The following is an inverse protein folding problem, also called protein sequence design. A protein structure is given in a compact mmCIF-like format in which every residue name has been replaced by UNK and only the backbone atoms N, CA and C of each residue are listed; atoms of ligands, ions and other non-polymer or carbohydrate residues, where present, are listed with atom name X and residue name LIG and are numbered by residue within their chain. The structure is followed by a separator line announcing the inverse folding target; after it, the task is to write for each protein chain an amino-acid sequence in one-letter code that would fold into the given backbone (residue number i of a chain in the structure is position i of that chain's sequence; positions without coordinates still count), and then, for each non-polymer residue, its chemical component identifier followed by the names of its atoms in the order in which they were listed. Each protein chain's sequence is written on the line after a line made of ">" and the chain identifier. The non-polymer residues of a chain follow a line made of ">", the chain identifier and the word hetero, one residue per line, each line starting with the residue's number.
data_IF_847637994327
#
_entry.id   IF_847637994327
#
_cell.length_a   1.000
_cell.length_b   1.000
_cell.length_c   1.000
_cell.angle_alpha   90.00
_cell.angle_beta   90.00
_cell.angle_gamma   90.00
#
_symmetry.space_group_name_H-M   'P 1'
#
loop_
_entity.id
_entity.type
_entity.pdbx_description
1 polymer ?
#
# COMPACT_ATOMS: atom_id res chain seq x y z
N UNK A 1 -15.55 1.77 -22.91
CA UNK A 1 -14.76 0.52 -21.76
C UNK A 1 -14.91 1.35 -20.65
N UNK A 2 -15.85 0.50 -19.57
CA UNK A 2 -16.48 0.85 -18.04
C UNK A 2 -14.86 0.98 -17.23
N UNK A 3 -15.02 2.13 -16.64
CA UNK A 3 -13.81 2.77 -15.27
C UNK A 3 -14.72 2.47 -13.69
N UNK A 4 -13.66 2.29 -12.68
CA UNK A 4 -14.44 2.39 -11.52
C UNK A 4 -13.22 3.54 -10.72
N UNK A 5 -13.57 3.98 -9.70
CA UNK A 5 -12.75 4.86 -9.04
C UNK A 5 -12.95 4.20 -7.56
N UNK A 6 -12.29 3.26 -7.15
CA UNK A 6 -12.40 2.46 -5.82
C UNK A 6 -10.94 2.57 -4.63
N UNK A 7 -11.83 3.27 -3.36
CA UNK A 7 -10.58 3.48 -2.69
C UNK A 7 -10.55 2.17 -2.13
N UNK A 8 -9.13 1.82 -1.86
CA UNK A 8 -8.56 0.72 -1.07
C UNK A 8 -8.40 0.69 0.28
N UNK A 9 -8.33 0.05 1.32
CA UNK A 9 -8.14 -0.29 2.16
C UNK A 9 -9.30 0.67 3.39
N UNK A 10 -10.59 0.51 2.89
CA UNK A 10 -11.43 1.48 3.74
C UNK A 10 -12.86 0.80 3.33
N UNK A 11 -13.67 1.35 4.33
CA UNK A 11 -15.03 0.74 3.98
C UNK A 11 -15.97 2.48 3.92
N UNK A 12 -15.17 3.05 4.26
CA UNK A 12 -15.69 4.71 4.22
C UNK A 12 -15.66 5.32 2.70
N UNK A 13 -16.74 6.05 2.65
CA UNK A 13 -16.54 6.93 1.02
C UNK A 13 -15.61 7.98 1.61
N UNK A 14 -14.43 7.97 0.67
CA UNK A 14 -13.24 8.91 0.34
C UNK A 14 -12.20 8.53 1.38
N UNK A 15 -12.20 7.50 2.15
CA UNK A 15 -11.22 7.54 2.90
C UNK A 15 -10.39 5.97 1.62
N UNK A 16 -8.91 5.54 2.30
CA UNK A 16 -8.40 4.64 1.75
C UNK A 16 -7.49 5.12 0.48
N UNK A 17 -6.58 4.26 -0.04
CA UNK A 17 -6.25 5.03 -1.11
C UNK A 17 -6.92 4.95 -2.44
N UNK A 18 -6.88 5.40 -3.60
CA UNK A 18 -8.00 5.23 -4.76
C UNK A 18 -7.04 4.77 -5.31
N UNK A 19 -7.39 4.28 -6.78
CA UNK A 19 -6.90 3.38 -7.59
C UNK A 19 -8.51 3.70 -8.93
N UNK A 20 -7.95 4.26 -10.10
CA UNK A 20 -8.94 3.35 -11.40
C UNK A 20 -8.92 2.46 -11.32
N UNK A 21 -9.96 1.56 -11.96
CA UNK A 21 -9.83 0.16 -12.58
C UNK A 21 -10.96 0.19 -14.07
N UNK A 22 -10.23 -0.19 -14.87
CA UNK A 22 -10.80 -0.64 -16.15
C UNK A 22 -11.28 -2.13 -16.39
N UNK A 23 -12.23 -2.52 -16.46
CA UNK A 23 -12.58 -4.01 -16.64
C UNK A 23 -12.82 -3.73 -18.16
N UNK A 24 -12.12 -4.73 -18.85
CA UNK A 24 -11.78 -4.75 -20.36
C UNK A 24 -12.71 -6.32 -20.80
N UNK A 25 -13.41 -6.03 -22.00
CA UNK A 25 -14.27 -7.41 -22.26
C UNK A 25 -13.44 -7.90 -23.37
N UNK A 26 -12.39 -7.64 -24.05
CA UNK A 26 -11.94 -8.09 -25.14
C UNK A 26 -10.11 -7.68 -24.48
N UNK A 27 -9.10 -8.06 -25.38
CA UNK A 27 -7.53 -7.96 -25.26
C UNK A 27 -7.46 -6.69 -24.88
N UNK A 28 -6.47 -6.69 -24.08
CA UNK A 28 -5.93 -5.17 -23.92
C UNK A 28 -5.68 -4.09 -25.32
N UNK A 29 -6.30 -2.67 -25.00
CA UNK A 29 -6.34 -1.72 -25.90
C UNK A 29 -4.30 -1.26 -25.77
N UNK A 30 -3.83 -0.68 -27.12
CA UNK A 30 -2.78 -0.13 -27.44
C UNK A 30 -2.17 0.53 -26.13
N UNK A 31 -0.85 0.15 -25.29
CA UNK A 31 -0.71 0.78 -24.52
C UNK A 31 -0.24 2.49 -24.49
N UNK A 32 -0.17 3.56 -25.44
CA UNK A 32 -0.49 4.82 -25.97
C UNK A 32 -1.89 5.36 -25.05
N UNK A 33 -3.30 4.32 -25.55
CA UNK A 33 -4.32 4.67 -24.92
C UNK A 33 -4.57 4.37 -23.40
N UNK A 34 -4.32 3.12 -23.02
CA UNK A 34 -4.06 3.11 -21.50
C UNK A 34 -3.59 4.04 -20.56
N UNK A 35 -2.03 4.39 -20.88
CA UNK A 35 -1.60 5.70 -20.49
C UNK A 35 -2.23 6.70 -20.35
N UNK A 36 -2.86 6.95 -21.80
CA UNK A 36 -3.93 8.44 -22.14
C UNK A 36 -5.17 8.86 -20.68
N UNK A 37 -5.46 7.02 -20.48
CA UNK A 37 -6.54 7.06 -20.04
C UNK A 37 -6.07 7.07 -18.56
N UNK A 38 -5.20 6.75 -17.77
CA UNK A 38 -4.23 7.02 -16.72
C UNK A 38 -4.05 8.05 -16.21
N UNK A 39 -3.38 8.88 -17.79
CA UNK A 39 -3.05 10.55 -17.25
C UNK A 39 -4.26 11.14 -17.25
N UNK A 40 -5.08 10.40 -18.03
CA UNK A 40 -6.71 11.37 -17.77
C UNK A 40 -7.51 11.67 -16.61
N UNK A 41 -7.32 10.10 -15.93
CA UNK A 41 -7.93 9.78 -14.64
C UNK A 41 -7.14 10.40 -13.36
N UNK A 42 -5.98 10.35 -13.30
CA UNK A 42 -4.97 11.47 -12.57
C UNK A 42 -4.77 10.68 -10.91
N UNK A 43 -5.58 9.37 -10.78
CA UNK A 43 -5.22 8.38 -10.00
C UNK A 43 -3.60 8.13 -9.79
N UNK A 44 -3.19 7.91 -8.48
CA UNK A 44 -1.35 7.54 -8.79
C UNK A 44 -1.54 6.55 -9.71
N UNK A 45 -2.49 4.94 -9.49
CA UNK A 45 -2.69 4.63 -10.50
C UNK A 45 -3.88 3.83 -10.86
N UNK A 46 -4.15 3.47 -12.31
CA UNK A 46 -5.15 2.91 -13.25
C UNK A 46 -4.40 1.36 -13.32
N UNK A 47 -5.67 0.33 -12.92
CA UNK A 47 -5.46 -0.85 -13.16
C UNK A 47 -6.47 -1.20 -14.16
N UNK A 48 -5.84 -1.51 -15.54
CA UNK A 48 -6.50 -2.27 -16.67
C UNK A 48 -6.39 -3.77 -16.52
N UNK A 49 -7.49 -4.08 -16.41
CA UNK A 49 -8.33 -5.60 -16.28
C UNK A 49 -8.48 -6.49 -17.09
N UNK A 50 -8.06 -7.81 -17.21
CA UNK A 50 -8.68 -8.59 -18.45
C UNK A 50 -9.08 -10.12 -17.43
N UNK A 51 -10.33 -10.80 -17.40
CA UNK A 51 -10.28 -11.88 -17.40
C UNK A 51 -10.19 -12.88 -18.48
N UNK A 52 -8.97 -13.84 -17.71
CA UNK A 52 -8.45 -14.90 -18.47
C UNK A 52 -9.19 -15.68 -18.34
N UNK A 53 -9.66 -16.30 -16.96
CA UNK A 53 -10.52 -17.52 -16.67
C UNK A 53 -11.18 -17.66 -15.57
N UNK A 54 -12.12 -18.47 -15.17
CA UNK A 54 -12.88 -18.25 -13.78
C UNK A 54 -12.41 -17.27 -12.48
N UNK A 55 -11.31 -17.59 -12.17
CA UNK A 55 -10.59 -17.33 -10.87
C UNK A 55 -9.03 -16.73 -11.91
N UNK A 56 -8.87 -16.66 -13.14
CA UNK A 56 -7.73 -15.57 -13.79
C UNK A 56 -7.84 -14.55 -14.16
N UNK A 57 -7.06 -13.78 -13.71
CA UNK A 57 -6.79 -12.13 -14.65
C UNK A 57 -5.55 -11.57 -14.91
N UNK A 58 -5.55 -11.17 -16.06
CA UNK A 58 -4.15 -9.97 -16.15
C UNK A 58 -4.59 -9.16 -16.26
N UNK A 59 -3.51 -8.34 -14.87
CA UNK A 59 -4.01 -6.88 -14.96
C UNK A 59 -2.43 -5.67 -14.88
N UNK A 60 -2.69 -4.51 -16.02
CA UNK A 60 -1.55 -4.21 -16.15
C UNK A 60 -1.85 -2.92 -15.13
N UNK A 61 -0.99 -1.88 -14.81
CA UNK A 61 -1.09 -0.92 -13.86
C UNK A 61 0.15 0.40 -14.54
N UNK A 62 -0.88 1.39 -14.74
CA UNK A 62 -0.49 2.35 -15.33
C UNK A 62 0.15 3.86 -13.88
N UNK A 63 0.28 4.14 -14.25
CA UNK A 63 0.46 6.06 -13.11
C UNK A 63 0.39 6.94 -14.24
N UNK A 64 0.49 8.17 -14.18
CA UNK A 64 -0.38 9.19 -14.86
C UNK A 64 0.88 9.20 -16.14
N UNK A 65 2.07 8.95 -16.00
CA UNK A 65 3.67 8.72 -16.59
C UNK A 65 3.79 7.27 -17.54
N UNK A 66 3.69 6.19 -16.67
CA UNK A 66 4.25 5.11 -17.58
C UNK A 66 3.78 4.02 -16.58
N UNK A 67 3.53 2.87 -17.17
CA UNK A 67 3.59 0.96 -16.85
C UNK A 67 4.39 1.19 -15.54
N UNK A 68 3.69 0.23 -14.75
CA UNK A 68 4.44 0.07 -13.45
C UNK A 68 4.11 -1.68 -13.66
N UNK A 69 5.49 -2.60 -13.07
CA UNK A 69 5.44 -3.94 -13.16
C UNK A 69 4.19 -4.27 -12.10
N UNK A 70 3.92 -3.71 -10.99
CA UNK A 70 2.50 -4.18 -9.46
C UNK A 70 2.34 -3.01 -9.26
N UNK A 71 1.25 -2.68 -8.72
CA UNK A 71 0.99 -1.92 -7.65
C UNK A 71 0.22 -2.36 -6.43
N UNK A 72 0.60 -2.49 -5.28
CA UNK A 72 -0.35 -3.16 -4.14
C UNK A 72 -2.09 -2.61 -3.59
N UNK A 73 -2.18 -0.91 -3.74
CA UNK A 73 -3.17 -0.59 -3.37
C UNK A 73 -4.46 -1.15 -4.73
N UNK A 74 -3.83 -1.04 -6.03
CA UNK A 74 -4.44 -0.92 -7.21
C UNK A 74 -4.95 -2.43 -6.56
N UNK A 75 -4.14 -3.68 -6.96
CA UNK A 75 -4.52 -4.57 -7.08
C UNK A 75 -5.60 -4.91 -5.90
N UNK A 76 -5.57 -4.74 -4.86
CA UNK A 76 -6.56 -4.52 -3.50
C UNK A 76 -8.18 -4.19 -3.97
N UNK A 77 -8.04 -2.56 -4.61
CA UNK A 77 -9.21 -2.26 -5.27
C UNK A 77 -9.81 -2.72 -6.15
N UNK A 78 -8.64 -3.55 -7.11
CA UNK A 78 -9.29 -4.82 -8.32
C UNK A 78 -9.91 -5.69 -8.02
N UNK A 79 -9.36 -6.24 -7.06
CA UNK A 79 -10.30 -7.43 -6.05
C UNK A 79 -11.18 -7.39 -5.32
N UNK A 80 -11.19 -6.55 -4.97
CA UNK A 80 -12.19 -5.56 -4.11
C UNK A 80 -13.47 -5.54 -4.80
N UNK A 81 -13.21 -5.01 -6.40
CA UNK A 81 -13.84 -4.59 -6.69
C UNK A 81 -14.94 -5.89 -8.06
N UNK A 82 -13.99 -6.82 -8.10
CA UNK A 82 -14.60 -7.83 -8.71
C UNK A 82 -15.29 -8.37 -7.57
N UNK A 83 -14.97 -9.29 -6.86
CA UNK A 83 -15.68 -9.49 -5.59
C UNK A 83 -17.33 -8.21 -5.97
N UNK A 84 -17.06 -7.25 -5.07
CA UNK A 84 -18.26 -6.36 -5.30
C UNK A 84 -19.77 -6.71 -6.08
N UNK A 85 -18.76 -7.17 -7.78
CA UNK A 85 -19.84 -7.31 -8.69
C UNK A 85 -20.36 -8.28 -8.68
N UNK A 86 -19.60 -9.81 -8.12
CA UNK A 86 -20.15 -11.06 -7.89
C UNK A 86 -19.58 -11.48 -9.24
N UNK A 87 -18.14 -11.04 -9.89
CA UNK A 87 -17.11 -11.75 -10.53
C UNK A 87 -16.14 -12.58 -10.37
N UNK A 88 -15.93 -12.59 -9.01
CA UNK A 88 -15.11 -13.72 -8.02
C UNK A 88 -15.71 -13.71 -6.60
N UNK A 89 -15.95 -14.93 -5.96
CA UNK A 89 -16.51 -15.44 -5.02
C UNK A 89 -15.24 -15.04 -3.41
N UNK A 90 -15.42 -15.40 -2.76
CA UNK A 90 -14.32 -15.53 -1.34
C UNK A 90 -13.22 -17.00 -1.69
N UNK A 91 -12.22 -16.98 -2.69
CA UNK A 91 -11.30 -17.32 -2.69
C UNK A 91 -10.34 -17.06 -3.53
N UNK A 92 -9.25 -18.01 -3.99
CA UNK A 92 -8.23 -17.00 -4.03
C UNK A 92 -7.78 -17.18 -5.95
N UNK A 93 -7.70 -16.00 -6.07
CA UNK A 93 -8.01 -16.00 -7.42
C UNK A 93 -5.60 -15.75 -8.00
N UNK A 94 -5.90 -15.97 -9.18
CA UNK A 94 -4.46 -15.96 -9.92
C UNK A 94 -4.25 -14.48 -10.52
N UNK A 95 -3.23 -13.73 -10.65
CA UNK A 95 -3.40 -12.12 -10.59
C UNK A 95 -1.30 -12.40 -11.69
N UNK A 96 -1.97 -12.44 -12.69
CA UNK A 96 -0.42 -12.41 -13.50
C UNK A 96 -0.43 -10.59 -14.00
N UNK A 97 0.77 -10.12 -13.65
CA UNK A 97 1.18 -9.02 -13.80
C UNK A 97 2.78 -8.99 -14.28
N UNK A 98 2.97 -7.96 -15.12
CA UNK A 98 4.47 -7.53 -15.16
C UNK A 98 5.68 -8.17 -14.33
N UNK A 99 5.44 -7.96 -12.65
CA UNK A 99 5.75 -8.32 -11.67
C UNK A 99 6.03 -10.00 -11.43
N UNK A 100 5.24 -10.98 -12.26
CA UNK A 100 4.82 -12.05 -12.42
C UNK A 100 3.53 -12.41 -11.68
N UNK A 101 3.46 -13.71 -11.17
CA UNK A 101 2.35 -14.08 -10.64
C UNK A 101 1.39 -13.96 -9.75
N UNK A 102 1.11 -13.70 -9.07
CA UNK A 102 0.58 -12.95 -7.48
C UNK A 102 -0.92 -13.85 -7.25
N UNK A 103 -0.56 -14.63 -6.35
CA UNK A 103 -2.01 -15.04 -5.34
C UNK A 103 -2.84 -14.06 -4.87
N UNK A 104 -3.95 -13.67 -4.72
CA UNK A 104 -4.81 -13.15 -4.36
C UNK A 104 -6.19 -13.05 -3.60
N UNK A 105 -6.08 -13.48 -2.82
CA UNK A 105 -7.28 -14.18 -1.93
C UNK A 105 -8.27 -12.91 -1.62
N UNK A 106 -9.66 -13.45 -2.38
CA UNK A 106 -10.35 -12.06 -2.75
C UNK A 106 -11.55 -12.62 -1.73
N UNK A 107 -12.57 -11.51 -1.01
CA UNK A 107 -13.28 -11.60 -0.53
C UNK A 107 -13.83 -10.33 -0.30
N UNK A 108 -14.90 -9.93 0.89
CA UNK A 108 -15.15 -8.71 1.86
C UNK A 108 -13.66 -7.94 1.97
N UNK A 109 -12.54 -8.92 2.45
CA UNK A 109 -11.13 -8.36 2.54
C UNK A 109 -10.46 -9.20 1.50
N UNK A 110 -9.68 -8.12 0.88
CA UNK A 110 -9.09 -8.40 0.03
C UNK A 110 -7.50 -8.60 0.61
N UNK A 111 -6.92 -9.74 0.51
CA UNK A 111 -5.61 -10.04 0.73
C UNK A 111 -4.62 -10.38 -0.52
N UNK A 112 -3.26 -9.93 -0.74
CA UNK A 112 -2.21 -10.63 -1.46
C UNK A 112 -0.97 -11.13 -0.73
N UNK A 113 0.04 -11.53 -0.96
CA UNK A 113 1.01 -11.83 -0.27
C UNK A 113 1.97 -11.16 -0.89
N UNK A 114 2.48 -10.84 0.39
CA UNK A 114 4.15 -9.31 0.03
C UNK A 114 5.33 -10.52 -0.24
N UNK A 115 6.54 -10.52 -0.75
CA UNK A 115 7.51 -10.29 -0.86
C UNK A 115 7.78 -11.15 0.57
N UNK A 116 8.93 -12.01 0.77
CA UNK A 116 9.42 -11.82 2.04
C UNK A 116 9.99 -11.37 2.82
N UNK A 117 9.37 -10.61 3.92
CA UNK A 117 10.79 -9.65 4.52
C UNK A 117 11.61 -9.90 4.83
N UNK A 118 12.36 -8.91 4.51
CA UNK A 118 13.91 -8.53 5.03
C UNK A 118 14.61 -7.22 5.93
N UNK A 119 15.00 -7.72 6.77
CA UNK A 119 15.87 -6.39 7.64
C UNK A 119 17.10 -6.35 6.83
N UNK A 120 17.11 -5.31 6.14
CA UNK A 120 18.26 -4.86 4.75
C UNK A 120 19.52 -3.72 5.46
N UNK A 121 19.08 -2.91 6.66
CA UNK A 121 19.91 -2.38 7.39
C UNK A 121 19.44 -1.26 8.86
N UNK A 122 20.26 -0.51 8.89
CA UNK A 122 19.42 0.43 10.14
C UNK A 122 20.34 1.63 10.06
N UNK A 123 19.28 2.76 10.31
CA UNK A 123 19.76 4.15 10.17
C UNK A 123 20.91 4.20 11.22
N UNK A 124 22.07 4.77 10.70
CA UNK A 124 23.49 4.56 11.80
C UNK A 124 22.87 6.68 12.37
N UNK A 125 22.82 7.51 11.58
CA UNK A 125 22.56 8.61 12.14
C UNK A 125 21.29 8.65 12.29
N UNK A 126 20.31 8.21 13.32
CA UNK A 126 19.21 8.80 14.14
C UNK A 126 18.49 10.34 14.36
N UNK A 127 19.98 10.67 14.65
CA UNK A 127 19.38 12.34 15.13
C UNK A 127 19.40 13.22 14.17
N UNK A 128 20.30 13.03 12.94
CA UNK A 128 19.88 13.45 11.62
C UNK A 128 18.33 13.14 10.89
N UNK A 129 17.96 11.95 11.13
CA UNK A 129 16.49 11.57 10.70
C UNK A 129 15.75 12.43 11.59
N UNK A 130 15.67 12.00 13.03
CA UNK A 130 14.98 12.78 13.51
C UNK A 130 15.08 13.94 13.92
N UNK A 131 16.25 15.12 13.69
CA UNK A 131 16.06 16.58 12.52
C UNK A 131 15.03 16.65 11.59
N UNK A 132 15.25 15.74 10.71
CA UNK A 132 14.33 15.95 9.17
C UNK A 132 13.15 15.51 9.49
N UNK A 133 12.64 14.46 9.84
CA UNK A 133 11.16 13.70 10.93
C UNK A 133 10.58 15.45 11.44
N UNK A 134 11.54 15.54 12.39
CA UNK A 134 10.91 17.01 13.40
C UNK A 134 10.58 15.95 14.95
N UNK A 135 10.91 15.16 15.30
CA UNK A 135 10.52 14.12 15.86
C UNK A 135 11.59 14.15 16.94
N UNK A 136 11.13 13.37 18.24
CA UNK A 136 12.39 12.92 19.44
C UNK A 136 13.24 11.70 18.93
N UNK A 137 14.29 11.45 19.54
CA UNK A 137 14.78 10.38 19.31
C UNK A 137 14.22 9.27 19.36
N UNK A 138 13.99 8.26 18.80
CA UNK A 138 13.20 7.43 19.34
C UNK A 138 14.00 5.56 20.36
N UNK A 139 13.49 5.14 20.99
CA UNK A 139 13.78 4.55 22.17
C UNK A 139 13.88 3.33 21.79
N UNK A 140 12.82 2.92 20.77
CA UNK A 140 13.51 1.72 20.04
C UNK A 140 14.62 2.09 18.50
N UNK A 141 15.01 0.62 18.21
CA UNK A 141 15.80 0.72 16.70
C UNK A 141 14.96 1.02 15.93
N UNK A 142 16.24 2.07 15.21
CA UNK A 142 15.16 2.24 13.64
C UNK A 142 15.66 1.78 12.67
N UNK A 143 14.70 0.89 11.90
CA UNK A 143 15.76 -0.07 10.90
C UNK A 143 14.97 -0.37 9.77
N UNK A 144 15.78 -0.38 9.11
CA UNK A 144 15.10 -0.42 7.38
C UNK A 144 14.75 -2.03 7.01
N UNK A 145 13.21 -1.83 6.50
CA UNK A 145 13.00 -3.49 6.19
C UNK A 145 11.93 -3.20 4.75
N UNK A 146 12.49 -4.27 4.18
CA UNK A 146 11.68 -4.73 2.75
C UNK A 146 10.91 -5.67 2.15
N UNK A 147 9.68 -5.46 1.91
CA UNK A 147 8.82 -6.69 1.73
C UNK A 147 8.57 -6.47 0.01
N UNK A 148 9.98 -6.17 -0.90
CA UNK A 148 9.89 -6.01 -1.82
C UNK A 148 10.95 -4.75 -2.08
N UNK A 149 9.82 -3.34 -1.84
CA UNK A 149 10.35 -2.08 -1.34
C UNK A 149 10.99 -1.64 0.19
N UNK A 150 12.25 -1.22 0.00
CA UNK A 150 12.40 -0.71 1.40
C UNK A 150 12.51 0.33 1.94
N UNK A 151 11.86 0.55 3.44
CA UNK A 151 11.07 1.53 3.72
C UNK A 151 12.03 1.59 5.61
N UNK A 152 12.22 2.72 5.60
CA UNK A 152 12.77 2.94 7.13
C UNK A 152 11.38 2.93 7.93
N UNK A 153 11.42 2.44 9.29
CA UNK A 153 10.74 1.92 9.96
C UNK A 153 10.84 2.61 11.75
N UNK A 154 10.30 4.06 11.63
CA UNK A 154 10.82 4.97 12.39
C UNK A 154 9.67 4.74 13.83
N UNK A 155 9.73 4.21 14.78
CA UNK A 155 9.22 4.35 15.95
C UNK A 155 8.96 5.97 16.54
N UNK A 156 7.72 6.00 17.35
CA UNK A 156 7.52 7.25 17.80
C UNK A 156 6.71 7.18 19.37
N UNK A 157 6.88 8.03 20.25
CA UNK A 157 6.47 7.80 21.54
C UNK A 157 5.38 8.25 21.95
N UNK A 158 4.50 8.91 20.77
CA UNK A 158 3.24 9.13 20.97
C UNK A 158 2.46 9.39 20.08
N UNK A 159 1.09 9.41 19.97
CA UNK A 159 -0.08 9.74 18.82
C UNK A 159 0.05 11.32 18.64
N UNK A 160 0.11 12.22 20.01
CA UNK A 160 0.69 13.46 19.26
C UNK A 160 1.54 14.14 18.71
N UNK A 161 2.77 13.05 18.84
CA UNK A 161 4.52 13.28 18.05
C UNK A 161 3.87 12.60 16.95
N UNK A 162 3.12 12.01 16.61
CA UNK A 162 3.12 11.09 14.76
C UNK A 162 1.88 12.29 14.36
N UNK A 163 1.10 12.84 14.71
CA UNK A 163 0.29 13.55 14.48
C UNK A 163 0.82 15.17 13.72
N UNK A 164 2.03 15.01 14.99
CA UNK A 164 2.92 16.73 14.90
C UNK A 164 4.09 16.14 13.76
N UNK A 165 4.48 15.24 13.02
CA UNK A 165 5.47 14.81 12.32
C UNK A 165 5.02 15.85 11.33
N UNK A 166 6.54 16.41 10.75
CA UNK A 166 6.18 17.85 9.47
C UNK A 166 7.74 17.76 9.20
N UNK A 167 8.14 16.79 8.42
CA UNK A 167 9.24 16.55 7.54
C UNK A 167 9.67 17.20 6.78
N UNK A 168 11.18 17.63 6.85
CA UNK A 168 11.53 18.64 5.57
C UNK A 168 11.80 17.64 4.55
N UNK A 169 11.01 17.70 3.31
CA UNK A 169 10.19 16.60 2.25
C UNK A 169 11.98 16.90 1.61
N UNK A 170 12.14 17.77 1.16
CA UNK A 170 13.77 17.81 0.22
C UNK A 170 14.92 17.28 0.80
N UNK A 171 14.93 17.41 2.12
CA UNK A 171 15.91 16.52 3.31
C UNK A 171 16.17 15.25 3.11
N UNK A 172 14.48 14.73 3.29
CA UNK A 172 13.76 13.25 3.39
C UNK A 172 13.76 12.58 2.37
N UNK A 173 13.90 13.34 0.76
CA UNK A 173 14.31 12.68 -0.37
C UNK A 173 15.64 12.36 -0.50
N UNK A 174 16.40 13.54 -0.06
CA UNK A 174 17.90 13.18 -0.10
C UNK A 174 18.56 12.13 0.69
N UNK A 175 17.95 11.71 1.99
CA UNK A 175 18.26 10.69 2.74
C UNK A 175 17.72 9.49 2.28
N UNK A 176 16.44 9.45 2.02
CA UNK A 176 15.80 7.86 1.52
C UNK A 176 16.64 8.06 0.14
N UNK A 177 17.37 8.84 -0.89
CA UNK A 177 18.39 8.50 -2.23
C UNK A 177 19.95 7.70 -1.66
N UNK A 178 20.48 8.44 -0.60
CA UNK A 178 21.53 7.79 0.52
C UNK A 178 21.45 6.84 1.05
N UNK A 179 20.22 6.30 1.70
CA UNK A 179 19.58 5.31 1.76
C UNK A 179 19.76 4.25 1.05
N UNK A 180 18.94 4.20 -0.06
CA UNK A 180 18.71 3.84 -0.74
C UNK A 180 16.90 3.01 -0.48
N UNK A 181 16.28 3.73 -0.18
CA UNK A 181 14.88 3.85 0.34
C UNK A 181 13.59 4.33 -0.07
N UNK A 182 12.37 3.70 -0.10
CA UNK A 182 11.08 4.53 -0.76
C UNK A 182 11.11 5.63 0.08
N UNK A 183 11.04 5.58 1.33
CA UNK A 183 10.55 6.72 2.33
C UNK A 183 10.71 6.69 4.25
N UNK A 184 10.02 6.83 4.62
CA UNK A 184 9.67 6.60 6.39
C UNK A 184 8.42 6.20 6.58
N UNK A 185 8.39 5.13 7.20
CA UNK A 185 6.93 4.64 7.80
C UNK A 185 7.20 5.04 9.15
N UNK A 186 6.53 6.08 10.01
CA UNK A 186 6.33 6.13 10.95
C UNK A 186 5.31 5.87 11.97
N UNK A 187 5.36 5.48 13.10
CA UNK A 187 4.60 4.24 13.92
C UNK A 187 4.33 5.07 15.20
N UNK A 188 3.25 4.49 16.06
CA UNK A 188 2.77 4.33 17.40
C UNK A 188 1.95 3.34 17.58
N UNK A 189 2.47 2.48 18.82
CA UNK A 189 1.35 1.30 18.82
C UNK A 189 0.42 2.18 19.27
N UNK A 190 -0.69 1.29 19.16
CA UNK A 190 -2.49 2.12 19.78
C UNK A 190 -2.69 0.89 20.89
N UNK A 191 -3.82 1.22 21.52
CA UNK A 191 -4.58 0.62 22.24
C UNK A 191 -5.96 1.10 22.27
N UNK A 192 -6.68 1.43 21.10
CA UNK A 192 -7.58 1.67 20.29
C UNK A 192 -8.88 0.58 19.83
N UNK A 193 -7.83 -0.48 19.83
CA UNK A 193 -8.57 -1.41 18.74
C UNK A 193 -8.05 -1.95 17.76
N UNK A 194 -6.80 -0.93 17.16
CA UNK A 194 -5.44 -0.87 16.31
C UNK A 194 -4.47 -1.23 16.98
N UNK A 195 -3.55 -1.92 15.66
CA UNK A 195 -2.17 -2.39 16.43
C UNK A 195 -1.52 -1.55 16.54
N UNK A 196 -1.24 -0.52 15.54
CA UNK A 196 -0.80 0.74 15.73
C UNK A 196 -1.41 1.52 15.10
N UNK A 197 -1.41 3.42 14.96
CA UNK A 197 -1.29 4.36 14.27
C UNK A 197 -0.02 4.51 13.19
N UNK A 198 0.05 5.07 11.95
CA UNK A 198 1.06 4.92 11.15
C UNK A 198 0.84 5.98 10.40
N UNK A 199 1.56 6.77 9.72
CA UNK A 199 1.87 7.49 8.40
C UNK A 199 3.37 7.74 7.38
N UNK A 200 3.46 7.40 6.53
CA UNK A 200 4.10 7.03 4.96
C UNK A 200 4.47 8.29 4.69
N UNK A 201 5.61 8.48 4.41
CA UNK A 201 6.52 9.62 3.85
C UNK A 201 7.26 9.46 2.63
N UNK A 202 6.77 9.57 1.15
CA UNK A 202 7.86 9.13 0.30
C UNK A 202 8.46 10.09 -0.69
N UNK A 203 8.79 11.12 0.04
CA UNK A 203 9.05 12.19 -1.10
C UNK A 203 9.84 12.05 -2.64
N UNK A 204 10.86 10.96 -2.32
CA UNK A 204 11.95 10.71 -3.04
C UNK A 204 10.86 10.57 -4.71
N UNK A 205 9.37 9.68 -4.58
CA UNK A 205 8.72 9.52 -5.79
C UNK A 205 7.93 10.02 -5.70
N UNK A 206 7.77 11.76 -5.34
CA UNK A 206 7.12 12.61 -5.63
C UNK A 206 5.36 12.47 -4.69
N UNK A 207 5.31 11.62 -3.48
CA UNK A 207 4.76 11.51 -2.82
C UNK A 207 4.97 12.11 -1.41
N UNK A 208 4.74 13.18 -1.15
CA UNK A 208 4.70 13.75 0.42
C UNK A 208 4.37 12.91 1.33
N UNK A 209 2.89 12.45 1.35
CA UNK A 209 2.15 11.47 2.45
C UNK A 209 1.65 10.73 1.23
N UNK A 210 1.35 9.68 2.02
CA UNK A 210 0.90 8.26 1.62
C UNK A 210 -0.37 7.77 2.92
N UNK A 211 -2.01 7.88 2.02
CA UNK A 211 -3.09 7.87 2.49
C UNK A 211 -3.24 6.30 2.86
N UNK A 212 -2.59 4.84 2.23
CA UNK A 212 -2.58 3.72 2.82
C UNK A 212 -1.19 2.67 1.92
N UNK A 213 -0.32 2.50 2.73
CA UNK A 213 0.83 2.15 1.93
C UNK A 213 0.96 0.17 2.23
N UNK A 214 0.64 -0.84 1.26
CA UNK A 214 1.00 -2.13 1.83
C UNK A 214 1.91 -2.68 2.13
N UNK A 215 2.81 -1.87 1.61
CA UNK A 215 4.36 -2.97 1.60
C UNK A 215 5.18 -1.99 2.93
N UNK A 216 5.30 -1.10 3.22
CA UNK A 216 5.27 -0.41 4.10
C UNK A 216 4.88 -1.15 5.89
N UNK A 217 3.01 -1.23 5.97
CA UNK A 217 3.10 -2.03 7.04
C UNK A 217 2.89 -3.00 6.85
N UNK A 218 3.58 -4.11 5.62
CA UNK A 218 4.02 -5.73 5.96
C UNK A 218 5.53 -5.29 6.78
N UNK A 219 6.45 -4.25 5.77
CA UNK A 219 7.35 -4.03 6.99
C UNK A 219 7.62 -3.86 8.37
N UNK A 220 6.40 -3.27 8.50
CA UNK A 220 6.28 -2.64 10.49
C UNK A 220 5.48 -4.05 10.42
N UNK A 221 4.71 -4.43 10.22
CA UNK A 221 4.70 -6.19 10.90
C UNK A 221 5.55 -6.90 11.28
N UNK A 222 6.76 -7.39 10.10
CA UNK A 222 8.07 -7.84 10.33
C UNK A 222 9.14 -7.43 11.66
N UNK A 223 8.61 -5.69 11.50
CA UNK A 223 9.21 -4.90 12.45
C UNK A 223 8.65 -5.60 13.66
N UNK A 224 7.66 -5.54 14.09
CA UNK A 224 7.10 -5.83 15.32
C UNK A 224 7.12 -7.04 15.85
N UNK A 225 6.89 -8.17 14.54
CA UNK A 225 7.44 -9.41 15.37
C UNK A 225 8.71 -9.62 15.72
N UNK A 226 9.79 -8.71 15.11
CA UNK A 226 10.94 -8.59 15.25
C UNK A 226 11.53 -8.42 16.80
N UNK A 227 10.62 -7.44 17.33
CA UNK A 227 11.13 -6.74 18.89
C UNK A 227 10.10 -7.61 19.56
N UNK A 228 9.23 -8.01 19.11
CA UNK A 228 8.36 -9.24 20.41
C UNK A 228 7.46 -8.53 20.54
N UNK A 229 6.90 -7.58 20.06
CA UNK A 229 5.87 -6.72 20.17
C UNK A 229 4.25 -7.51 19.85
N UNK A 230 4.39 -8.47 18.88
CA UNK A 230 3.39 -9.38 18.21
C UNK A 230 3.84 -10.49 17.70
N UNK A 231 2.89 -11.33 18.26
CA UNK A 231 3.07 -13.09 17.90
C UNK A 231 3.00 -13.40 16.87
N UNK A 232 3.73 -14.72 16.58
CA UNK A 232 3.79 -14.89 15.07
C UNK A 232 2.16 -15.97 14.82
N UNK A 233 1.96 -15.65 13.23
CA UNK A 233 0.10 -16.07 13.31
C UNK A 233 -0.22 -15.18 13.74
N UNK A 234 -0.28 -14.01 14.15
CA UNK A 234 -1.71 -13.11 14.07
C UNK A 234 -2.07 -12.23 13.26
N UNK A 235 -3.36 -11.07 13.24
CA UNK A 235 -3.44 -10.30 12.45
C UNK A 235 -3.27 -8.86 12.91
N UNK A 236 -2.66 -8.09 11.89
CA UNK A 236 -2.60 -6.85 12.45
C UNK A 236 -3.19 -5.84 11.66
N UNK A 237 -3.59 -4.56 12.83
CA UNK A 237 -4.40 -3.67 11.82
C UNK A 237 -3.79 -2.15 12.33
N UNK A 238 -3.89 -1.51 10.88
CA UNK A 238 -2.88 0.11 10.87
C UNK A 238 -3.94 0.57 10.56
N UNK A 239 -3.81 1.65 11.53
CA UNK A 239 -4.46 2.93 10.96
C UNK A 239 -3.80 4.07 10.69
N UNK A 240 -3.97 4.40 9.15
CA UNK A 240 -3.17 5.42 8.12
C UNK A 240 -3.92 6.73 7.85
N UNK A 241 -3.56 7.56 7.07
CA UNK A 241 -3.91 8.63 6.65
C UNK A 241 -5.07 9.73 7.19
N UNK A 242 -5.28 9.31 8.31
CA UNK A 242 -5.96 10.50 9.35
C UNK A 242 -5.34 11.63 8.89
N UNK A 243 -3.86 12.06 9.02
CA UNK A 243 -3.70 13.64 8.61
C UNK A 243 -4.40 13.88 7.48
N UNK A 244 -4.16 12.91 6.60
CA UNK A 244 -4.78 13.34 5.18
C UNK A 244 -6.32 13.55 4.77
N UNK A 245 -7.16 13.24 6.20
CA UNK A 245 -8.40 13.18 5.60
C UNK A 245 -9.15 11.96 5.25
N UNK A 246 -8.30 11.08 4.84
CA UNK A 246 -8.48 9.49 4.45
C UNK A 246 -7.93 8.66 5.31
N UNK A 247 -8.36 8.41 6.21
CA UNK A 247 -8.29 6.98 6.86
C UNK A 247 -8.72 6.16 6.41
N UNK A 248 -7.42 5.29 6.71
CA UNK A 248 -7.56 3.78 5.79
C UNK A 248 -7.04 2.42 7.25
N UNK A 249 -7.35 1.48 6.78
CA UNK A 249 -7.51 0.61 7.48
C UNK A 249 -6.30 -0.48 6.95
N UNK A 250 -5.38 -0.63 6.59
CA UNK A 250 -4.39 -1.91 6.29
C UNK A 250 -4.43 -2.93 7.11
N UNK A 251 -4.76 -4.00 6.72
CA UNK A 251 -4.45 -5.41 7.82
C UNK A 251 -3.83 -6.20 7.11
N UNK A 252 -2.85 -6.78 7.95
CA UNK A 252 -2.01 -8.08 7.93
C UNK A 252 -1.88 -9.08 8.33
N UNK A 253 -1.40 -10.07 7.46
CA UNK A 253 -1.40 -11.43 8.50
C UNK A 253 -0.15 -12.23 8.53
N UNK A 254 0.20 -12.45 9.60
CA UNK A 254 2.28 -12.94 9.77
C UNK A 254 1.42 -14.94 10.06
N UNK A 255 2.15 -15.25 8.79
CA UNK A 255 1.76 -16.71 9.08
C UNK A 255 2.61 -17.11 10.00
N UNK A 256 2.14 -18.51 10.23
CA UNK A 256 3.43 -19.14 11.03
C UNK A 256 4.79 -19.67 10.41
N UNK A 257 5.07 -20.15 9.08
CA UNK A 257 6.10 -19.99 7.91
C UNK A 257 6.60 -19.11 7.98
N UNK A 258 6.67 -17.06 8.26
CA UNK A 258 6.67 -16.39 7.95
C UNK A 258 6.55 -15.04 7.05
N UNK A 259 5.53 -15.83 6.31
CA UNK A 259 4.78 -15.54 4.93
C UNK A 259 4.19 -13.97 5.53
N UNK A 260 3.70 -12.76 4.91
CA UNK A 260 3.34 -11.97 5.64
C UNK A 260 2.33 -11.81 3.82
N UNK A 261 1.12 -11.30 4.63
CA UNK A 261 -0.25 -11.04 3.48
C UNK A 261 -0.78 -9.19 4.19
N UNK A 262 -1.15 -9.01 3.26
CA UNK A 262 -1.48 -7.35 3.07
C UNK A 262 -2.54 -7.04 2.20
N UNK A 263 -3.67 -6.45 3.19
CA UNK A 263 -5.09 -5.85 2.26
C UNK A 263 -5.85 -5.52 3.13
N UNK A 264 -7.28 -5.32 3.18
CA UNK A 264 -8.42 -4.72 3.67
C UNK A 264 -9.52 -4.67 2.68
N UNK A 265 -10.48 -3.47 3.40
CA UNK A 265 -11.42 -3.76 2.63
C UNK A 265 -11.57 -2.52 1.65
N UNK A 266 -12.67 -2.65 0.24
CA UNK A 266 -12.41 -1.49 -0.60
C UNK A 266 -13.50 -1.12 -0.99
N UNK A 267 -14.06 0.50 -1.16
CA UNK A 267 -15.17 1.16 -1.31
C UNK A 267 -15.27 1.55 -2.87
N UNK A 268 -16.27 0.89 -3.77
CA UNK A 268 -16.22 1.54 -4.80
C UNK A 268 -17.27 3.37 -4.74
N UNK A 269 -16.50 3.79 -5.26
CA UNK A 269 -16.75 5.69 -5.13
C UNK A 269 -17.27 5.97 -6.30
N UNK A 270 -17.12 5.62 -7.48
CA UNK A 270 -17.44 6.25 -8.74
C UNK A 270 -17.78 5.24 -9.98
N UNK A 271 -18.35 4.84 -11.15
CA UNK A 271 -18.55 4.41 -12.06
C UNK A 271 -19.01 4.94 -13.24
N UNK A 272 -17.95 4.75 -14.08
CA UNK A 272 -18.21 5.40 -15.58
C UNK A 272 -18.21 4.80 -16.96
N UNK A 273 -18.26 5.15 -17.35
CA UNK A 273 -17.68 4.74 -19.49
C UNK A 273 -17.41 6.09 -19.88
N UNK A 274 -16.02 4.93 -20.33
CA UNK A 274 -14.66 5.63 -20.70
C UNK A 274 -15.57 5.50 -22.82
N UNK A 275 -15.64 6.50 -23.49
CA UNK A 275 -15.92 7.23 -24.91
C UNK A 275 -14.62 6.83 -25.65
N UNK A 276 -13.87 5.87 -25.60
CA UNK A 276 -12.85 5.14 -26.74
C UNK A 276 -12.98 4.10 -26.96
#
# INVERSE_FOLDING_TARGET
>A
MQYYIVDAFTEKLFGGNPAGVVLLDNDFPPDRLMQQVAAELRYSETAFVRQDGADEFTVRYFTPRSEVDLCGHATIATFGLLWQLGKVGDWVCLNHTLAGDLEVMAGERVMMQMATPKMVGAVEDVERLCRIMQCVVPLMPVEIISTGLPDIILPVQSQEELAALNPDMAALAELSRELEVVGVHAFVQAGDGYTAHVRNFAPLYGVDEESATGTANAALTHYLQRQGLIQQGGECSFLQGEKMGRPSVVETLLRPDGAIYVGGKCRIVEKGDLLV
#
